data_IF_687780672912
#
_entry.id   IF_687780672912
#
_cell.length_a   1.000
_cell.length_b   1.000
_cell.length_c   1.000
_cell.angle_alpha   90.00
_cell.angle_beta   90.00
_cell.angle_gamma   90.00
#
_symmetry.space_group_name_H-M   'P 1'
#
loop_
_entity.id
_entity.type
_entity.pdbx_description
1 polymer ?
#
# COMPACT_ATOMS: atom_id res chain seq x y z
N UNK A 1 -5.58 -25.15 -27.83
CA UNK A 1 -5.50 -24.54 -26.03
C UNK A 1 -7.18 -24.49 -25.78
N UNK A 2 -7.22 -24.99 -24.42
CA UNK A 2 -8.91 -25.53 -23.73
C UNK A 2 -9.12 -23.86 -23.52
N UNK A 3 -10.82 -23.86 -23.54
CA UNK A 3 -11.46 -22.89 -23.81
C UNK A 3 -11.48 -21.96 -22.32
N UNK A 4 -11.22 -20.53 -22.44
CA UNK A 4 -11.13 -19.78 -20.77
C UNK A 4 -12.64 -19.93 -20.59
N UNK A 5 -13.03 -20.37 -19.25
CA UNK A 5 -14.33 -19.87 -18.56
C UNK A 5 -13.81 -19.07 -17.60
N UNK A 6 -14.97 -17.63 -17.43
CA UNK A 6 -14.59 -16.41 -16.20
C UNK A 6 -15.70 -16.79 -15.12
N UNK A 7 -15.64 -17.18 -14.06
CA UNK A 7 -16.42 -17.55 -13.22
C UNK A 7 -16.42 -16.44 -12.26
N UNK A 8 -17.72 -15.82 -11.76
CA UNK A 8 -17.68 -14.67 -10.75
C UNK A 8 -17.65 -16.13 -9.28
N UNK A 9 -17.05 -15.21 -8.01
CA UNK A 9 -16.54 -15.55 -7.08
C UNK A 9 -17.80 -15.53 -6.15
N UNK A 10 -18.73 -16.57 -5.90
CA UNK A 10 -19.66 -16.46 -4.75
C UNK A 10 -19.93 -17.53 -4.10
N UNK A 11 -18.63 -18.10 -3.92
CA UNK A 11 -19.12 -19.29 -2.18
C UNK A 11 -17.44 -19.19 -1.94
N UNK A 12 -17.06 -20.04 -0.29
CA UNK A 12 -16.16 -20.20 -0.07
C UNK A 12 -15.33 -21.16 -0.35
N UNK A 13 -15.39 -21.81 -1.32
CA UNK A 13 -14.86 -22.78 -1.88
C UNK A 13 -14.08 -21.88 -3.02
N UNK A 14 -14.60 -21.27 -4.14
CA UNK A 14 -13.91 -20.53 -5.00
C UNK A 14 -13.23 -19.72 -4.26
N UNK A 15 -13.67 -18.78 -3.30
CA UNK A 15 -12.53 -17.72 -2.42
C UNK A 15 -11.88 -18.60 -2.16
N UNK A 16 -11.46 -19.42 -1.43
CA UNK A 16 -10.30 -19.84 -0.98
C UNK A 16 -9.36 -20.58 -2.31
N UNK A 17 -9.85 -21.42 -3.70
CA UNK A 17 -9.39 -20.88 -4.48
C UNK A 17 -8.51 -19.78 -5.19
N UNK A 18 -9.01 -18.70 -5.07
CA UNK A 18 -9.02 -17.00 -5.70
C UNK A 18 -7.38 -16.55 -4.74
N UNK A 19 -8.03 -16.82 -3.29
CA UNK A 19 -6.65 -16.35 -2.27
C UNK A 19 -5.37 -17.10 -2.57
N UNK A 20 -5.76 -18.34 -3.15
CA UNK A 20 -4.48 -19.74 -2.55
C UNK A 20 -3.83 -19.36 -4.78
N UNK A 21 -4.17 -19.06 -5.18
CA UNK A 21 -3.95 -18.92 -6.51
C UNK A 21 -2.34 -18.55 -6.44
N UNK A 22 -1.94 -17.32 -5.88
CA UNK A 22 -0.04 -16.76 -5.59
C UNK A 22 0.67 -18.22 -5.57
N UNK A 23 -0.08 -18.52 -4.68
CA UNK A 23 1.00 -20.07 -4.10
C UNK A 23 1.63 -20.61 -5.05
N UNK A 24 0.36 -20.91 -5.86
CA UNK A 24 1.45 -21.64 -7.14
C UNK A 24 1.93 -20.81 -8.56
N UNK A 25 1.29 -19.96 -8.43
CA UNK A 25 2.00 -18.55 -9.76
C UNK A 25 3.22 -18.55 -9.11
N UNK A 26 3.64 -18.02 -7.98
CA UNK A 26 4.85 -17.76 -7.38
C UNK A 26 5.93 -19.03 -6.70
N UNK A 27 5.24 -20.14 -7.25
CA UNK A 27 6.29 -21.47 -6.51
C UNK A 27 7.45 -21.54 -7.04
N UNK A 28 8.47 -21.24 -6.08
CA UNK A 28 9.72 -21.08 -6.26
C UNK A 28 10.22 -19.52 -6.32
N UNK A 29 9.76 -18.68 -6.41
CA UNK A 29 10.10 -17.17 -6.77
C UNK A 29 11.00 -16.86 -5.18
N UNK A 30 12.11 -16.47 -5.38
CA UNK A 30 12.79 -15.63 -4.04
C UNK A 30 11.98 -14.28 -4.22
N UNK A 31 11.49 -13.51 -5.11
CA UNK A 31 11.54 -11.86 -4.81
C UNK A 31 9.79 -12.15 -4.41
N UNK A 32 9.30 -12.99 -4.48
CA UNK A 32 7.82 -12.96 -3.70
C UNK A 32 7.31 -12.78 -2.46
N UNK A 33 6.49 -11.52 -2.10
CA UNK A 33 6.32 -11.72 -0.44
C UNK A 33 4.75 -12.09 -0.42
N UNK A 34 4.21 -12.79 -0.26
CA UNK A 34 2.33 -13.41 0.19
C UNK A 34 1.74 -12.15 0.66
N UNK A 35 1.03 -12.13 0.67
CA UNK A 35 -0.52 -11.24 1.65
C UNK A 35 -0.65 -12.77 2.37
N UNK A 36 -1.59 -11.79 3.88
CA UNK A 36 -1.85 -12.46 4.28
C UNK A 36 -3.55 -13.15 4.03
N UNK A 37 -3.59 -14.46 3.57
CA UNK A 37 -4.70 -15.09 3.19
C UNK A 37 -6.29 -14.76 3.94
N UNK A 38 -5.96 -14.10 5.21
CA UNK A 38 -7.23 -13.58 5.62
C UNK A 38 -7.20 -11.82 5.67
N UNK A 39 -6.28 -11.28 5.12
CA UNK A 39 -6.25 -9.79 4.56
C UNK A 39 -7.05 -10.10 3.45
N UNK A 40 -7.17 -10.74 2.31
CA UNK A 40 -7.70 -10.82 1.08
C UNK A 40 -8.99 -11.18 1.63
N UNK A 41 -9.52 -12.52 2.36
CA UNK A 41 -10.94 -12.29 2.64
C UNK A 41 -11.30 -11.64 3.26
N UNK A 42 -11.03 -10.55 4.17
CA UNK A 42 -11.43 -9.48 4.96
C UNK A 42 -11.98 -8.34 3.72
N UNK A 43 -11.24 -8.22 2.91
CA UNK A 43 -11.70 -7.34 1.50
C UNK A 43 -13.09 -7.25 1.21
N UNK A 44 -13.73 -8.07 0.71
CA UNK A 44 -14.57 -8.97 0.59
C UNK A 44 -15.70 -9.25 1.41
N UNK A 45 -15.25 -8.55 3.12
CA UNK A 45 -16.38 -9.35 4.09
C UNK A 45 -16.98 -7.92 4.57
N UNK A 46 -18.49 -7.79 4.33
CA UNK A 46 -19.30 -6.47 4.67
C UNK A 46 -19.26 -6.50 6.34
N UNK A 47 -18.70 -6.95 6.82
CA UNK A 47 -19.07 -6.58 8.34
C UNK A 47 -17.28 -6.89 8.55
N UNK A 48 -16.52 -7.27 7.95
CA UNK A 48 -14.84 -6.93 8.75
C UNK A 48 -13.88 -5.50 7.83
N UNK A 49 -14.86 -5.48 6.22
CA UNK A 49 -14.45 -3.96 5.79
C UNK A 49 -15.46 -2.81 5.52
N UNK A 50 -15.45 -2.05 6.17
CA UNK A 50 -16.23 -0.69 6.05
C UNK A 50 -16.67 0.25 5.01
N UNK A 51 -15.31 -0.13 3.91
CA UNK A 51 -15.34 0.51 2.75
C UNK A 51 -16.52 0.21 2.08
N UNK A 52 -17.17 -1.52 2.03
CA UNK A 52 -17.76 -1.66 1.35
C UNK A 52 -18.99 -1.01 1.77
N UNK A 53 -19.58 -0.01 2.20
CA UNK A 53 -20.81 0.65 2.60
C UNK A 53 -20.47 1.50 1.49
N UNK A 54 -19.79 2.00 0.43
CA UNK A 54 -19.22 3.36 -0.96
C UNK A 54 -18.67 2.59 -1.67
N UNK A 55 -17.95 1.50 -1.85
CA UNK A 55 -17.55 0.55 -2.41
C UNK A 55 -18.13 -0.65 -3.25
N UNK A 56 -18.10 -1.17 -4.02
CA UNK A 56 -18.24 -2.36 -4.67
C UNK A 56 -17.30 -3.07 -5.24
N UNK A 57 -17.24 -4.48 -4.94
CA UNK A 57 -16.31 -5.41 -5.05
C UNK A 57 -16.34 -7.17 -5.77
N UNK A 58 -16.10 -7.35 -6.78
CA UNK A 58 -16.15 -8.28 -7.21
C UNK A 58 -15.21 -9.20 -7.74
N UNK A 59 -15.00 -10.29 -7.22
CA UNK A 59 -13.65 -11.21 -7.82
C UNK A 59 -14.08 -11.90 -8.36
N UNK A 60 -12.88 -12.38 -9.47
CA UNK A 60 -13.08 -13.62 -10.71
C UNK A 60 -12.36 -14.40 -10.82
N UNK A 61 -12.37 -15.89 -11.44
CA UNK A 61 -11.57 -16.78 -11.50
C UNK A 61 -11.59 -17.16 -12.96
N UNK A 62 -10.41 -17.53 -13.30
CA UNK A 62 -10.54 -18.00 -14.87
C UNK A 62 -10.06 -19.65 -15.27
N UNK A 63 -10.76 -20.38 -15.42
CA UNK A 63 -10.54 -21.85 -15.28
C UNK A 63 -10.44 -21.82 -16.73
N UNK A 64 -9.43 -23.36 -17.21
CA UNK A 64 -9.19 -23.92 -18.13
C UNK A 64 -9.00 -24.96 -18.28
N UNK A 65 -9.63 -26.11 -18.59
CA UNK A 65 -9.83 -27.65 -18.19
C UNK A 65 -10.20 -27.99 -16.73
N UNK A 66 -10.88 -26.55 -16.17
CA UNK A 66 -11.08 -27.38 -14.56
C UNK A 66 -10.21 -26.75 -13.74
N UNK A 67 -9.19 -25.95 -13.89
CA UNK A 67 -8.25 -25.45 -13.25
C UNK A 67 -8.28 -24.08 -13.53
N UNK A 68 -7.78 -23.26 -12.24
CA UNK A 68 -7.95 -21.98 -11.68
C UNK A 68 -6.11 -21.72 -12.56
N UNK A 69 -6.34 -20.03 -13.94
CA UNK A 69 -5.33 -19.96 -14.26
C UNK A 69 -5.33 -18.67 -14.13
N UNK A 70 -6.47 -17.97 -13.31
CA UNK A 70 -6.48 -16.72 -13.15
C UNK A 70 -7.32 -15.99 -12.24
N UNK A 71 -7.01 -14.99 -11.54
CA UNK A 71 -7.87 -14.06 -10.56
C UNK A 71 -7.86 -12.78 -10.96
N UNK A 72 -9.09 -11.73 -11.03
CA UNK A 72 -9.08 -10.57 -11.05
C UNK A 72 -10.04 -10.36 -10.31
N UNK A 73 -10.36 -9.03 -9.16
CA UNK A 73 -11.30 -8.33 -8.75
C UNK A 73 -11.40 -6.99 -9.25
N UNK A 74 -12.93 -6.57 -9.64
CA UNK A 74 -13.24 -5.19 -9.92
C UNK A 74 -13.84 -4.74 -8.92
N UNK A 75 -13.59 -3.27 -8.30
CA UNK A 75 -13.74 -2.40 -7.66
C UNK A 75 -14.34 -0.87 -8.04
N UNK A 76 -15.58 -0.43 -7.78
CA UNK A 76 -15.96 0.73 -7.96
C UNK A 76 -16.13 1.18 -6.39
N UNK A 77 -15.46 2.32 -6.33
CA UNK A 77 -15.22 3.06 -5.00
C UNK A 77 -15.94 4.82 -5.65
N UNK A 78 -16.90 4.58 -5.37
CA UNK A 78 -18.27 5.66 -5.64
C UNK A 78 -17.53 6.82 -4.86
N UNK A 79 -16.74 7.11 -3.81
CA UNK A 79 -15.90 8.60 -2.95
C UNK A 79 -15.29 8.95 -3.98
N UNK A 80 -14.20 7.88 -4.75
CA UNK A 80 -13.51 8.35 -5.51
C UNK A 80 -13.55 8.99 -7.03
N UNK A 81 -14.33 8.12 -7.36
CA UNK A 81 -15.47 8.47 -8.49
C UNK A 81 -15.73 10.28 -8.64
N UNK A 82 -16.60 9.74 -7.60
CA UNK A 82 -16.88 11.33 -7.60
C UNK A 82 -16.08 12.57 -6.76
N UNK A 83 -14.96 12.51 -5.90
CA UNK A 83 -13.96 13.18 -6.02
C UNK A 83 -13.13 13.69 -7.12
N UNK A 84 -12.82 12.33 -8.01
CA UNK A 84 -12.18 12.33 -8.97
C UNK A 84 -13.02 13.40 -10.90
N UNK A 85 -14.33 13.23 -10.17
CA UNK A 85 -15.38 12.97 -11.27
C UNK A 85 -15.45 12.29 -12.94
N UNK A 86 -14.97 11.30 -12.01
CA UNK A 86 -14.48 10.37 -13.21
C UNK A 86 -15.70 8.88 -12.97
N UNK A 87 -15.82 7.94 -14.49
CA UNK A 87 -16.94 7.24 -14.03
C UNK A 87 -15.82 5.93 -14.32
N UNK A 88 -15.22 5.27 -13.18
CA UNK A 88 -13.98 4.38 -13.12
C UNK A 88 -14.47 3.24 -12.28
N UNK A 89 -13.99 2.07 -13.39
CA UNK A 89 -14.10 0.99 -12.47
C UNK A 89 -12.67 0.57 -12.10
N UNK A 90 -11.80 0.21 -11.25
CA UNK A 90 -10.74 -0.10 -10.96
C UNK A 90 -10.37 -1.88 -10.90
N UNK A 91 -9.42 -1.98 -11.60
CA UNK A 91 -9.17 -3.90 -10.87
C UNK A 91 -7.74 -3.83 -10.22
N UNK A 92 -7.86 -4.75 -9.01
CA UNK A 92 -6.79 -5.00 -8.24
C UNK A 92 -6.65 -6.27 -7.95
N UNK A 93 -6.12 -6.68 -7.00
CA UNK A 93 -5.86 -8.73 -7.20
C UNK A 93 -5.55 -9.26 -8.29
N UNK A 94 -5.12 -8.77 -9.14
CA UNK A 94 -4.56 -9.52 -10.65
C UNK A 94 -3.21 -10.49 -10.69
N UNK A 95 -3.69 -11.63 -10.91
CA UNK A 95 -2.71 -13.13 -11.01
C UNK A 95 -3.19 -13.82 -12.39
N UNK A 96 -2.46 -13.94 -13.05
CA UNK A 96 -2.53 -14.82 -14.41
C UNK A 96 -1.41 -16.08 -14.58
N UNK A 97 -1.41 -17.02 -15.16
CA UNK A 97 -0.12 -17.86 -15.89
C UNK A 97 0.00 -16.51 -17.36
N UNK A 98 1.22 -16.83 -17.54
CA UNK A 98 1.65 -16.48 -18.56
C UNK A 98 0.88 -16.69 -19.87
N UNK A 99 -0.30 -16.33 -20.32
CA UNK A 99 -0.86 -16.73 -21.69
C UNK A 99 -2.00 -15.61 -21.59
N UNK A 100 -1.57 -14.39 -22.67
CA UNK A 100 -2.55 -13.52 -22.95
C UNK A 100 -3.79 -13.46 -23.25
N UNK A 101 -4.27 -14.73 -23.88
CA UNK A 101 -5.82 -15.03 -23.52
C UNK A 101 -6.50 -15.09 -22.02
N UNK A 102 -5.56 -15.48 -21.07
CA UNK A 102 -6.22 -15.12 -19.90
C UNK A 102 -5.89 -14.09 -19.29
N UNK A 103 -5.32 -13.11 -19.14
CA UNK A 103 -5.52 -11.72 -18.90
C UNK A 103 -6.51 -10.91 -19.59
N UNK A 104 -6.58 -11.30 -20.67
CA UNK A 104 -8.11 -10.57 -21.67
C UNK A 104 -8.65 -10.68 -21.13
N UNK A 105 -9.36 -12.17 -20.98
CA UNK A 105 -10.50 -12.57 -20.24
C UNK A 105 -11.16 -11.72 -19.04
N UNK A 106 -9.40 -11.83 -18.12
CA UNK A 106 -9.84 -11.20 -16.23
C UNK A 106 -10.47 -10.06 -17.19
N UNK A 107 -9.57 -9.07 -17.50
CA UNK A 107 -9.89 -8.01 -17.69
C UNK A 107 -11.19 -7.38 -18.62
N UNK A 108 -11.40 -8.17 -19.46
CA UNK A 108 -12.91 -8.25 -20.08
C UNK A 108 -13.79 -8.21 -19.11
N UNK A 109 -13.60 -9.21 -18.13
CA UNK A 109 -14.57 -9.60 -17.19
C UNK A 109 -15.06 -8.35 -16.36
N UNK A 110 -13.62 -7.67 -16.19
CA UNK A 110 -14.58 -6.22 -15.77
C UNK A 110 -14.57 -5.08 -15.80
N UNK A 111 -13.93 -4.99 -16.81
CA UNK A 111 -14.37 -3.98 -17.71
C UNK A 111 -16.22 -4.14 -18.28
N UNK A 112 -16.37 -5.35 -18.88
CA UNK A 112 -18.14 -6.00 -18.92
C UNK A 112 -19.20 -5.41 -17.06
N UNK A 113 -18.29 -5.91 -16.15
CA UNK A 113 -18.90 -5.90 -14.68
C UNK A 113 -18.80 -4.26 -14.51
N UNK A 114 -18.24 -3.70 -14.76
CA UNK A 114 -17.95 -1.82 -14.61
C UNK A 114 -18.74 -1.16 -15.90
N UNK A 115 -18.61 -1.80 -17.17
CA UNK A 115 -19.86 -1.07 -17.84
C UNK A 115 -21.10 -1.15 -17.66
N UNK A 116 -21.53 -2.43 -16.87
CA UNK A 116 -23.11 -2.77 -16.63
C UNK A 116 -23.30 -1.60 -15.27
N UNK A 117 -22.57 -1.35 -14.83
CA UNK A 117 -22.13 -0.10 -13.63
C UNK A 117 -22.24 1.38 -14.27
N UNK A 118 -22.10 1.56 -15.52
CA UNK A 118 -22.32 2.74 -15.83
C UNK A 118 -20.60 3.31 -15.98
N UNK A 119 -19.34 2.54 -15.51
CA UNK A 119 -18.64 3.26 -15.56
C UNK A 119 -17.60 3.32 -17.26
N UNK A 120 -16.92 3.99 -17.41
CA UNK A 120 -16.52 3.86 -18.99
C UNK A 120 -15.03 4.03 -19.19
N UNK A 121 -13.90 3.57 -18.08
CA UNK A 121 -13.23 3.52 -18.15
C UNK A 121 -12.26 2.45 -17.02
N UNK A 122 -11.37 1.54 -16.85
CA UNK A 122 -10.95 0.57 -16.25
C UNK A 122 -9.67 1.23 -15.94
N UNK A 123 -8.83 1.23 -14.79
CA UNK A 123 -7.43 1.50 -14.33
C UNK A 123 -7.20 0.31 -13.20
N UNK A 124 -5.74 0.51 -12.97
CA UNK A 124 -4.93 -0.41 -12.22
C UNK A 124 -3.89 -0.95 -12.35
N UNK A 125 -3.30 -2.20 -11.46
CA UNK A 125 -3.82 -2.88 -10.17
C UNK A 125 -4.08 -1.40 -9.32
N UNK A 126 -5.15 -1.32 -8.26
CA UNK A 126 -5.55 -0.60 -7.43
C UNK A 126 -6.38 -1.16 -6.32
N UNK A 127 -6.68 -0.52 -4.78
CA UNK A 127 -7.10 -1.30 -4.13
C UNK A 127 -8.82 -0.65 -3.92
N UNK A 128 -9.11 -0.69 -2.70
CA UNK A 128 -10.82 -0.23 -2.32
C UNK A 128 -10.15 1.72 -1.97
N UNK A 129 -9.30 1.21 -1.39
CA UNK A 129 -8.46 2.52 -0.62
C UNK A 129 -6.94 2.47 -0.76
N UNK A 130 -6.14 3.93 -0.32
CA UNK A 130 -4.85 3.99 -0.23
C UNK A 130 -3.68 3.34 0.44
N UNK A 131 -4.88 2.80 1.40
CA UNK A 131 -3.95 1.52 1.99
C UNK A 131 -4.08 -0.04 1.77
N UNK A 132 -4.48 -0.08 0.30
CA UNK A 132 -4.41 -1.15 -0.46
C UNK A 132 -3.36 -0.79 -1.02
N UNK A 133 -2.66 -2.31 -1.41
CA UNK A 133 -1.38 -2.38 -1.92
C UNK A 133 -2.00 -1.72 -3.66
N UNK A 134 -0.58 -1.19 -4.47
CA UNK A 134 -1.51 -0.26 -5.74
C UNK A 134 -0.14 -0.79 -6.71
N UNK A 135 -0.35 -0.51 -7.90
CA UNK A 135 0.69 -0.26 -9.39
C UNK A 135 1.16 -1.50 -9.20
N UNK A 136 1.47 -2.19 -10.84
CA UNK A 136 1.96 -2.95 -11.60
C UNK A 136 3.62 -3.01 -11.41
N UNK A 137 4.32 -3.93 -10.82
CA UNK A 137 5.64 -3.23 -11.23
C UNK A 137 5.94 -3.63 -12.37
N UNK A 138 6.99 -2.88 -13.16
CA UNK A 138 7.32 -2.64 -14.30
C UNK A 138 8.93 -2.39 -14.33
N UNK A 139 9.63 -2.25 -13.08
CA UNK A 139 11.01 -2.28 -13.37
C UNK A 139 11.19 -3.10 -11.81
N UNK A 140 12.63 -3.64 -11.94
CA UNK A 140 13.47 -4.12 -10.96
C UNK A 140 12.81 -5.76 -10.47
N UNK A 141 12.36 -6.55 -11.09
CA UNK A 141 11.77 -7.72 -10.77
C UNK A 141 12.56 -8.70 -10.20
N UNK A 142 13.76 -8.44 -9.90
CA UNK A 142 14.96 -9.15 -9.32
C UNK A 142 15.56 -8.67 -8.26
N UNK A 143 14.43 -7.76 -7.82
CA UNK A 143 14.32 -7.25 -6.17
C UNK A 143 13.06 -7.98 -5.43
N UNK A 144 13.50 -8.16 -3.72
CA UNK A 144 12.64 -8.55 -3.17
C UNK A 144 10.87 -7.51 -3.28
N UNK A 145 10.19 -8.11 -3.10
CA UNK A 145 8.98 -7.47 -2.70
C UNK A 145 8.86 -6.78 -1.04
N UNK A 146 7.95 -6.34 -0.96
CA UNK A 146 7.65 -5.70 0.28
C UNK A 146 6.06 -5.81 0.98
N UNK A 147 5.73 -6.22 2.12
CA UNK A 147 4.67 -6.53 2.61
C UNK A 147 3.44 -5.28 2.45
N UNK A 148 4.31 -4.54 1.28
CA UNK A 148 3.36 -2.97 1.11
C UNK A 148 3.05 -2.96 -0.11
N UNK A 149 3.69 -3.84 -1.20
CA UNK A 149 3.76 -3.21 -2.05
C UNK A 149 3.21 -4.57 -2.82
N UNK A 150 3.17 -4.71 -4.45
CA UNK A 150 2.64 -5.46 -5.52
C UNK A 150 4.09 -5.69 -6.03
N UNK A 151 3.95 -7.25 -5.83
CA UNK A 151 5.22 -8.33 -6.79
C UNK A 151 4.30 -8.99 -7.74
N UNK A 152 4.81 -8.50 -9.29
CA UNK A 152 4.25 -9.51 -10.05
C UNK A 152 5.81 -9.97 -11.39
N UNK A 153 4.91 -11.05 -12.24
CA UNK A 153 6.21 -11.11 -12.77
C UNK A 153 6.56 -10.07 -14.08
N UNK A 154 7.04 -10.13 -14.59
CA UNK A 154 7.67 -9.12 -16.37
C UNK A 154 6.83 -9.19 -17.27
N UNK A 155 6.23 -10.46 -17.05
CA UNK A 155 4.85 -9.99 -18.41
C UNK A 155 3.61 -10.24 -18.27
N UNK A 156 3.31 -9.72 -17.11
CA UNK A 156 1.68 -8.86 -16.60
C UNK A 156 2.32 -7.60 -17.41
N UNK A 157 3.39 -6.64 -17.24
CA UNK A 157 3.22 -5.38 -18.39
C UNK A 157 3.07 -4.92 -19.11
N UNK A 158 3.91 -6.54 -20.10
CA UNK A 158 3.86 -6.74 -21.37
C UNK A 158 2.21 -7.27 -21.80
N UNK A 159 1.34 -7.62 -21.12
CA UNK A 159 0.41 -8.38 -21.42
C UNK A 159 -0.63 -7.34 -21.12
N UNK A 160 -0.47 -5.85 -20.14
CA UNK A 160 -0.92 -4.56 -20.44
C UNK A 160 -1.02 -3.85 -21.76
N UNK A 161 0.46 -3.75 -21.92
CA UNK A 161 0.67 -3.06 -23.30
C UNK A 161 0.06 -3.79 -24.40
N UNK A 162 0.10 -5.05 -24.94
CA UNK A 162 -0.55 -5.66 -25.45
C UNK A 162 -1.80 -5.84 -25.73
N UNK A 163 -2.70 -5.66 -24.66
CA UNK A 163 -4.20 -5.24 -24.38
C UNK A 163 -4.97 -3.75 -24.73
N UNK A 164 -3.87 -3.06 -24.86
CA UNK A 164 -4.23 -1.89 -25.45
C UNK A 164 -4.40 -0.69 -24.30
N UNK A 165 -3.89 -0.98 -23.16
CA UNK A 165 -3.77 -0.33 -22.16
C UNK A 165 -2.47 0.87 -21.44
N UNK A 166 -3.02 2.00 -21.19
CA UNK A 166 -1.76 2.86 -21.40
C UNK A 166 -1.25 3.32 -19.58
N UNK A 167 -0.30 3.96 -20.05
CA UNK A 167 0.18 4.08 -18.32
C UNK A 167 -0.80 5.68 -18.06
N UNK A 168 -1.42 5.46 -16.97
CA UNK A 168 -1.98 6.66 -16.29
C UNK A 168 -0.85 6.97 -15.70
N UNK A 169 -0.51 6.87 -14.23
CA UNK A 169 0.90 7.27 -13.71
C UNK A 169 1.77 6.14 -12.71
N UNK A 170 2.98 6.43 -12.49
CA UNK A 170 3.70 5.92 -12.01
C UNK A 170 4.10 6.33 -10.72
N UNK A 171 4.51 5.11 -9.68
CA UNK A 171 5.03 5.05 -8.50
C UNK A 171 6.38 4.97 -8.28
N UNK A 172 7.29 5.27 -7.60
CA UNK A 172 8.55 4.86 -7.49
C UNK A 172 8.42 4.76 -5.57
N UNK A 173 9.59 3.90 -5.44
CA UNK A 173 9.79 3.46 -4.10
C UNK A 173 11.19 3.97 -3.90
N UNK A 174 11.47 4.34 -2.74
CA UNK A 174 12.59 4.94 -2.12
C UNK A 174 13.12 4.21 -1.23
N UNK A 175 14.42 3.48 -1.69
CA UNK A 175 15.55 3.25 -0.28
C UNK A 175 16.65 3.71 0.18
N UNK A 176 16.56 3.81 1.52
CA UNK A 176 17.82 4.46 1.79
C UNK A 176 18.37 3.70 3.20
N UNK A 177 20.07 3.82 3.29
CA UNK A 177 20.31 3.26 4.42
C UNK A 177 20.18 3.88 5.73
N UNK A 178 20.55 3.59 6.69
CA UNK A 178 19.83 4.45 7.43
C UNK A 178 21.26 4.94 8.23
N UNK A 179 21.71 5.99 8.26
CA UNK A 179 22.56 6.84 8.58
C UNK A 179 22.79 6.74 10.12
N UNK A 180 24.22 6.61 10.59
CA UNK A 180 24.45 6.43 11.61
C UNK A 180 24.15 7.32 12.80
N UNK A 181 24.41 8.99 12.20
CA UNK A 181 23.77 10.21 12.83
C UNK A 181 23.11 10.69 12.34
N UNK A 182 22.33 11.70 12.75
CA UNK A 182 21.57 12.39 12.18
C UNK A 182 22.24 13.09 10.95
N UNK A 183 22.00 13.64 9.62
CA UNK A 183 22.69 14.44 8.54
C UNK A 183 22.52 15.44 8.89
N UNK A 184 23.69 16.47 9.33
CA UNK A 184 23.52 18.31 9.56
C UNK A 184 22.65 18.98 9.34
N UNK A 185 21.97 18.91 7.87
CA UNK A 185 21.32 19.46 7.22
C UNK A 185 19.50 19.10 7.87
N UNK A 186 19.06 18.21 8.53
CA UNK A 186 18.01 17.73 8.80
C UNK A 186 18.35 18.20 10.56
N UNK A 187 19.37 17.99 11.19
CA UNK A 187 19.52 18.71 12.45
C UNK A 187 18.66 19.92 12.15
N UNK A 188 19.99 20.58 11.42
CA UNK A 188 20.16 22.02 11.32
C UNK A 188 18.66 22.60 10.93
N UNK A 189 17.82 22.36 9.96
CA UNK A 189 16.28 22.72 9.66
C UNK A 189 15.47 22.25 10.80
N UNK A 190 15.43 21.13 11.10
CA UNK A 190 14.79 20.35 12.26
C UNK A 190 14.67 21.62 13.69
N UNK A 191 15.90 21.82 13.79
CA UNK A 191 16.14 23.03 14.98
C UNK A 191 15.36 24.22 14.64
N UNK A 192 15.69 25.06 13.17
CA UNK A 192 15.11 26.24 13.10
C UNK A 192 13.49 25.57 12.76
N UNK A 193 12.87 24.87 12.11
CA UNK A 193 11.93 24.11 12.64
C UNK A 193 11.02 24.58 13.71
N UNK A 194 11.72 24.08 14.85
CA UNK A 194 11.44 24.28 15.82
C UNK A 194 11.17 25.75 16.54
N UNK A 195 12.55 26.51 16.49
CA UNK A 195 12.42 28.05 16.59
C UNK A 195 10.82 28.57 15.98
N UNK A 196 11.18 28.30 14.88
CA UNK A 196 10.66 29.63 14.48
C UNK A 196 9.32 29.56 14.13
N UNK A 197 8.52 28.08 14.62
CA UNK A 197 7.30 27.85 14.51
C UNK A 197 6.65 27.19 15.77
N UNK A 198 7.55 27.20 16.89
CA UNK A 198 7.30 26.58 17.85
C UNK A 198 6.95 25.37 17.84
N UNK A 199 7.78 24.25 17.21
CA UNK A 199 6.93 22.86 17.13
C UNK A 199 7.72 22.03 18.00
N UNK A 200 7.25 21.44 18.36
CA UNK A 200 7.62 19.71 19.15
C UNK A 200 7.29 18.45 18.55
N UNK A 201 8.53 17.60 18.93
CA UNK A 201 7.98 16.14 18.55
C UNK A 201 7.59 15.40 19.44
N UNK A 202 6.23 15.01 19.56
CA UNK A 202 5.60 14.18 20.52
C UNK A 202 4.96 12.82 20.15
N UNK A 203 6.14 12.28 20.94
CA UNK A 203 5.93 10.44 21.40
C UNK A 203 4.26 10.28 22.27
N UNK A 204 4.01 9.35 21.49
CA UNK A 204 2.86 8.73 21.98
C UNK A 204 2.64 7.72 22.25
N UNK A 205 1.96 7.19 23.59
CA UNK A 205 1.88 5.50 23.92
C UNK A 205 0.43 4.57 23.10
N UNK A 206 0.57 3.48 23.35
CA UNK A 206 -0.53 2.92 22.49
C UNK A 206 -1.78 3.20 23.21
N UNK A 207 -2.44 3.42 24.08
CA UNK A 207 -3.57 4.14 24.78
C UNK A 207 -3.86 5.36 23.83
N UNK A 208 -2.84 6.34 24.08
CA UNK A 208 -3.34 7.43 23.23
C UNK A 208 -3.31 7.15 21.88
N UNK A 209 -2.73 6.52 21.16
CA UNK A 209 -2.68 6.10 19.78
C UNK A 209 -4.40 5.56 19.49
N UNK A 210 -4.77 4.57 20.18
CA UNK A 210 -6.06 4.02 20.18
C UNK A 210 -7.12 4.90 20.86
N UNK A 211 -6.85 6.03 21.13
CA UNK A 211 -7.72 7.16 21.71
C UNK A 211 -7.80 8.51 20.17
N UNK A 212 -7.90 9.41 20.86
CA UNK A 212 -8.17 10.44 20.28
C UNK A 212 -6.75 10.93 18.91
N UNK A 213 -5.76 10.45 19.06
CA UNK A 213 -4.47 11.02 18.40
C UNK A 213 -4.73 10.51 17.49
N UNK A 214 -4.87 8.71 17.08
CA UNK A 214 -4.99 7.93 16.00
C UNK A 214 -5.71 8.92 15.09
N UNK A 215 -7.17 9.20 15.49
CA UNK A 215 -8.14 10.03 14.75
C UNK A 215 -7.18 10.70 14.14
N UNK A 216 -6.57 11.89 15.06
CA UNK A 216 -5.75 13.41 14.84
C UNK A 216 -5.27 12.88 13.56
N UNK A 217 -4.18 11.33 13.40
CA UNK A 217 -3.29 11.40 12.49
C UNK A 217 -4.14 11.12 11.16
N UNK A 218 -4.81 10.58 11.00
CA UNK A 218 -5.64 10.09 10.51
C UNK A 218 -6.29 11.21 9.48
N UNK A 219 -7.29 12.26 10.61
CA UNK A 219 -7.83 13.58 10.05
C UNK A 219 -6.52 14.36 8.94
N UNK A 220 -5.30 14.31 9.56
CA UNK A 220 -3.99 15.10 9.14
C UNK A 220 -3.81 14.46 7.88
N UNK A 221 -3.74 13.26 7.70
CA UNK A 221 -3.47 12.49 6.27
C UNK A 221 -4.45 12.68 5.28
N UNK A 222 -6.36 12.78 5.64
CA UNK A 222 -6.72 13.49 4.72
C UNK A 222 -6.76 14.73 4.26
N UNK A 223 -6.37 15.70 4.99
CA UNK A 223 -5.77 16.84 4.69
C UNK A 223 -4.70 16.85 3.48
N UNK A 224 -3.33 16.26 3.87
CA UNK A 224 -2.13 16.29 3.25
C UNK A 224 -2.46 15.33 2.11
N UNK A 225 -3.21 14.02 2.00
CA UNK A 225 -3.12 13.26 0.99
C UNK A 225 -4.55 13.77 -0.20
N UNK A 226 -5.30 14.68 0.74
CA UNK A 226 -6.23 15.18 -0.59
C UNK A 226 -5.97 15.45 -2.26
N UNK A 227 -4.47 15.95 -2.42
CA UNK A 227 -4.36 16.22 -4.10
C UNK A 227 -3.68 15.08 -4.38
N UNK A 228 -3.57 13.94 -3.42
CA UNK A 228 -2.77 12.63 -4.37
C UNK A 228 -4.02 11.92 -5.18
N UNK A 229 -3.22 11.50 -6.79
CA UNK A 229 -3.89 11.04 -7.23
C UNK A 229 -4.47 9.49 -6.78
N UNK A 230 -5.81 9.05 -7.11
CA UNK A 230 -6.20 8.38 -6.47
C UNK A 230 -6.68 8.38 -5.26
N UNK A 231 -6.57 9.13 -4.25
CA UNK A 231 -6.57 9.40 -3.08
C UNK A 231 -8.20 9.71 -3.15
N UNK A 232 -8.98 8.98 -1.56
CA UNK A 232 -10.13 8.64 -1.24
C UNK A 232 -10.27 8.79 0.15
N UNK A 233 -11.34 10.25 0.54
CA UNK A 233 -11.36 10.30 2.15
C UNK A 233 -11.22 9.05 3.03
N UNK A 234 -10.22 8.95 4.29
CA UNK A 234 -11.14 7.57 5.00
C UNK A 234 -12.23 8.54 6.01
N UNK A 235 -13.12 7.59 6.12
CA UNK A 235 -14.19 7.79 6.94
C UNK A 235 -13.67 7.29 8.24
N UNK A 236 -14.05 8.37 9.50
CA UNK A 236 -14.21 8.28 11.00
C UNK A 236 -13.98 6.28 11.30
N UNK A 237 -15.29 5.67 10.57
CA UNK A 237 -15.74 4.58 10.72
C UNK A 237 -14.16 3.48 10.47
N UNK A 238 -13.76 3.32 9.44
CA UNK A 238 -12.62 3.23 8.56
C UNK A 238 -11.60 3.21 9.50
N UNK A 239 -10.73 4.52 10.03
CA UNK A 239 -10.04 5.00 10.96
C UNK A 239 -9.85 4.25 11.97
N UNK A 240 -11.22 4.14 12.57
CA UNK A 240 -11.67 3.63 13.92
C UNK A 240 -11.06 1.77 13.94
N UNK A 241 -11.30 1.24 12.46
CA UNK A 241 -11.11 0.05 12.34
C UNK A 241 -9.32 -0.28 12.08
N UNK A 242 -9.01 0.54 11.29
CA UNK A 242 -7.93 0.47 10.93
C UNK A 242 -6.50 0.63 12.14
N UNK A 243 -6.93 1.63 12.87
CA UNK A 243 -6.74 1.60 14.58
C UNK A 243 -6.62 0.39 15.38
N UNK A 244 -7.30 -0.26 15.09
CA UNK A 244 -7.99 -1.37 16.18
C UNK A 244 -7.41 -2.76 15.43
N UNK A 245 -6.98 -2.62 13.86
CA UNK A 245 -6.30 -4.02 13.43
C UNK A 245 -4.58 -3.32 13.44
N UNK A 246 -4.41 -2.12 12.96
CA UNK A 246 -2.59 -2.32 12.89
C UNK A 246 -2.11 -2.02 14.32
N UNK A 247 -2.59 -1.14 15.46
CA UNK A 247 -2.05 -0.29 16.53
C UNK A 247 -1.51 -1.68 17.69
N UNK A 248 -2.07 -2.06 17.42
CA UNK A 248 -1.63 -3.97 18.29
C UNK A 248 -0.44 -4.31 17.76
N UNK A 249 -0.22 -4.28 16.90
CA UNK A 249 1.47 -4.31 16.11
C UNK A 249 2.25 -3.78 15.47
N UNK A 250 1.98 -2.25 16.24
CA UNK A 250 2.80 -1.27 15.54
C UNK A 250 3.57 -1.13 16.68
N UNK A 251 5.13 -0.85 17.03
CA UNK A 251 5.61 -0.49 17.63
C UNK A 251 5.92 1.39 18.18
N UNK A 252 5.17 1.89 19.37
CA UNK A 252 5.12 3.06 19.28
C UNK A 252 6.36 4.08 19.19
N UNK A 253 7.36 3.66 19.35
CA UNK A 253 8.62 4.19 19.23
C UNK A 253 8.52 4.50 17.12
N UNK A 254 8.31 4.03 16.54
CA UNK A 254 8.06 4.35 15.15
C UNK A 254 7.24 4.91 14.60
N UNK A 255 6.52 5.75 15.31
CA UNK A 255 5.40 7.11 15.25
C UNK A 255 5.95 8.32 15.54
N UNK A 256 6.23 9.56 14.86
CA UNK A 256 6.34 10.62 15.26
C UNK A 256 5.41 11.69 14.95
N UNK A 257 5.10 12.40 16.08
CA UNK A 257 3.94 13.29 15.94
C UNK A 257 4.54 14.52 16.02
N UNK A 258 3.89 15.81 15.32
CA UNK A 258 4.41 17.12 15.85
C UNK A 258 3.82 17.84 15.42
N UNK A 259 3.84 18.93 17.23
CA UNK A 259 2.81 19.62 17.29
C UNK A 259 2.99 21.63 17.51
N UNK A 260 2.67 22.15 17.09
CA UNK A 260 2.79 23.40 17.66
C UNK A 260 2.28 24.07 19.22
N UNK A 261 2.54 25.22 19.30
CA UNK A 261 2.12 25.73 20.37
C UNK A 261 1.21 25.48 20.83
N UNK A 262 -0.11 25.40 19.64
CA UNK A 262 -1.67 25.37 20.23
C UNK A 262 -1.73 23.88 20.86
N UNK A 263 -0.71 22.98 20.65
CA UNK A 263 -0.94 22.03 20.96
C UNK A 263 -2.15 21.09 19.46
N UNK A 264 -1.74 21.68 17.95
CA UNK A 264 -2.43 21.11 16.99
C UNK A 264 -1.24 20.11 16.12
N UNK A 265 -1.66 19.53 15.92
CA UNK A 265 -0.92 18.15 14.88
C UNK A 265 -0.52 19.10 13.98
N UNK A 266 0.52 19.03 13.68
CA UNK A 266 0.80 19.48 12.05
C UNK A 266 1.89 18.71 11.49
N UNK A 267 1.89 17.62 11.74
CA UNK A 267 3.01 16.44 11.45
C UNK A 267 3.11 15.24 11.58
N UNK A 268 2.83 13.91 11.22
CA UNK A 268 2.53 12.56 11.80
C UNK A 268 3.45 11.89 10.49
N UNK A 269 4.26 10.83 11.05
CA UNK A 269 4.42 10.04 10.40
C UNK A 269 4.41 8.29 11.15
N UNK A 270 4.34 7.54 10.22
CA UNK A 270 4.17 6.13 10.79
C UNK A 270 5.14 4.97 10.19
N UNK A 271 5.73 4.25 11.00
CA UNK A 271 6.75 3.54 10.43
C UNK A 271 6.45 2.15 11.14
N UNK A 272 7.30 1.35 10.69
CA UNK A 272 7.28 -0.36 11.02
C UNK A 272 7.79 -0.42 10.64
N UNK A 273 8.29 -2.11 11.45
CA UNK A 273 9.71 -2.86 11.17
C UNK A 273 8.75 -3.69 9.94
N UNK A 274 9.96 -4.36 8.77
CA UNK A 274 9.51 -5.23 7.78
C UNK A 274 8.94 -6.23 8.23
N UNK A 275 7.91 -7.22 7.24
CA UNK A 275 7.72 -8.45 8.14
C UNK A 275 8.08 -9.13 6.64
N UNK A 276 8.71 -8.67 5.70
CA UNK A 276 8.68 -9.39 4.36
C UNK A 276 8.98 -10.74 4.05
N UNK A 277 10.26 -11.35 5.01
CA UNK A 277 10.89 -12.27 5.49
C UNK A 277 10.03 -13.13 6.02
N UNK A 278 9.33 -12.40 6.83
CA UNK A 278 7.78 -13.09 8.41
C UNK A 278 7.04 -13.86 7.18
N UNK A 279 5.90 -12.94 6.24
CA UNK A 279 5.58 -13.19 5.38
C UNK A 279 5.99 -14.52 4.60
N UNK A 280 7.20 -14.20 3.89
CA UNK A 280 7.40 -15.82 3.15
C UNK A 280 8.00 -16.45 3.89
N UNK A 281 8.32 -16.62 4.94
CA UNK A 281 8.56 -17.91 6.01
C UNK A 281 6.95 -18.71 6.40
N UNK A 282 6.12 -17.71 6.39
CA UNK A 282 4.74 -18.58 6.76
C UNK A 282 3.89 -18.57 5.64
N UNK A 283 4.70 -18.43 4.50
CA UNK A 283 3.46 -18.46 3.21
C UNK A 283 2.44 -17.54 3.35
N UNK A 284 2.11 -16.52 3.71
CA UNK A 284 1.20 -15.62 3.99
C UNK A 284 -0.55 -16.11 5.07
N UNK A 285 0.01 -17.60 5.38
CA UNK A 285 -1.00 -17.68 6.51
C UNK A 285 -0.03 -18.33 8.25
N UNK A 286 -1.25 -17.62 9.19
CA UNK A 286 -0.74 -17.67 10.30
C UNK A 286 -0.93 -18.85 11.21
N UNK A 287 -1.70 -19.62 10.61
CA UNK A 287 -2.22 -20.72 11.23
C UNK A 287 -1.59 -22.08 9.99
N UNK A 288 -1.24 -23.44 10.82
CA UNK A 288 -1.22 -23.88 11.84
C UNK A 288 0.42 -23.05 13.18
N UNK A 289 1.41 -22.63 12.88
CA UNK A 289 2.30 -22.34 13.32
C UNK A 289 2.87 -20.59 12.68
N UNK A 290 2.40 -20.27 11.68
CA UNK A 290 3.05 -18.95 11.16
C UNK A 290 3.17 -18.03 11.57
N UNK A 291 2.03 -18.21 12.92
CA UNK A 291 2.30 -16.87 14.12
C UNK A 291 3.47 -16.49 14.69
N UNK A 292 4.13 -17.96 15.16
CA UNK A 292 4.77 -18.11 15.80
C UNK A 292 6.02 -16.87 15.13
N UNK A 293 6.36 -16.79 13.66
CA UNK A 293 7.40 -16.43 12.98
C UNK A 293 7.29 -14.63 12.87
N UNK A 294 5.73 -14.09 13.38
CA UNK A 294 5.21 -12.62 13.60
C UNK A 294 5.35 -12.45 15.24
N UNK A 295 5.17 -13.21 16.32
CA UNK A 295 5.87 -12.93 16.89
C UNK A 295 7.10 -12.95 17.36
N UNK A 296 8.10 -13.88 16.96
CA UNK A 296 9.27 -14.03 16.63
C UNK A 296 9.49 -12.70 16.20
N UNK A 297 9.45 -11.86 15.37
CA UNK A 297 9.87 -10.87 14.76
C UNK A 297 8.89 -9.24 15.39
N UNK A 298 8.19 -9.36 15.57
CA UNK A 298 7.44 -8.46 16.57
C UNK A 298 8.15 -8.07 17.71
N UNK A 299 8.33 -9.23 18.29
CA UNK A 299 8.69 -9.21 19.70
C UNK A 299 10.37 -9.22 19.91
N UNK A 300 10.73 -10.00 19.22
CA UNK A 300 12.31 -10.45 19.84
C UNK A 300 13.61 -10.37 18.60
N UNK A 301 13.44 -10.02 17.35
CA UNK A 301 13.85 -9.92 16.52
C UNK A 301 13.60 -9.47 15.18
N UNK A 302 13.55 -7.82 15.04
CA UNK A 302 13.38 -7.04 13.91
C UNK A 302 14.15 -7.52 12.43
N UNK A 303 13.22 -7.39 11.55
CA UNK A 303 14.09 -7.32 10.45
C UNK A 303 14.55 -6.16 10.18
N UNK A 304 15.85 -6.21 9.25
CA UNK A 304 16.72 -5.06 9.25
C UNK A 304 16.47 -3.81 8.57
N UNK A 305 15.23 -3.61 8.18
CA UNK A 305 14.23 -2.62 7.00
C UNK A 305 13.29 -2.19 8.00
N UNK A 306 12.94 -0.93 8.18
CA UNK A 306 11.86 -0.02 8.32
C UNK A 306 11.02 -0.08 7.51
N UNK A 307 9.78 0.29 7.51
CA UNK A 307 8.64 0.01 6.35
C UNK A 307 7.97 1.65 6.61
N UNK A 308 8.54 2.87 5.76
CA UNK A 308 7.57 4.11 6.19
C UNK A 308 6.44 4.11 5.38
N UNK A 309 5.46 3.55 6.48
CA UNK A 309 3.91 3.54 6.13
C UNK A 309 3.31 5.11 5.64
N UNK A 310 3.81 5.91 6.30
CA UNK A 310 3.41 7.37 5.95
C UNK A 310 3.92 8.49 6.26
N UNK A 311 3.92 9.43 5.95
CA UNK A 311 4.23 10.87 6.36
C UNK A 311 3.22 12.15 5.53
N UNK A 312 2.63 12.95 6.97
CA UNK A 312 1.69 13.32 6.85
C UNK A 312 2.31 14.89 7.16
N UNK A 313 2.39 15.83 6.33
CA UNK A 313 2.25 17.23 7.27
C UNK A 313 1.10 18.32 6.21
N UNK A 314 0.94 18.90 6.83
CA UNK A 314 -0.17 19.92 7.14
C UNK A 314 0.05 20.59 6.03
N UNK A 315 -0.89 20.89 5.08
CA UNK A 315 -0.77 21.78 3.95
C UNK A 315 -0.05 23.13 3.81
N UNK A 316 -0.34 24.14 5.17
CA UNK A 316 0.09 25.24 5.05
C UNK A 316 1.61 24.78 5.87
N UNK A 317 2.05 24.20 6.39
CA UNK A 317 3.37 23.96 6.86
C UNK A 317 3.76 22.88 6.24
N UNK A 318 3.55 22.58 4.55
CA UNK A 318 5.05 21.90 3.85
C UNK A 318 5.66 22.92 3.06
N UNK A 319 6.75 22.71 2.63
CA UNK A 319 7.93 22.99 2.33
C UNK A 319 8.68 24.06 3.52
N UNK A 320 8.31 23.64 4.67
CA UNK A 320 8.66 24.58 6.19
C UNK A 320 9.40 23.83 6.33
N UNK A 321 10.01 22.38 6.21
CA UNK A 321 10.94 21.65 6.77
C UNK A 321 10.66 21.10 8.12
N UNK A 322 9.75 20.92 8.18
CA UNK A 322 8.67 20.12 9.35
C UNK A 322 9.08 18.68 9.04
N UNK A 323 9.53 17.78 7.97
CA UNK A 323 9.30 16.29 7.94
C UNK A 323 11.12 16.60 8.31
N UNK A 324 11.24 17.74 8.54
CA UNK A 324 13.21 17.53 9.34
C UNK A 324 13.03 16.42 10.49
N UNK A 325 12.16 16.67 11.18
CA UNK A 325 11.72 16.98 12.80
C UNK A 325 11.86 15.32 12.60
N UNK A 326 11.04 14.76 11.58
CA UNK A 326 10.39 13.10 11.60
C UNK A 326 11.70 12.21 11.90
N UNK A 327 12.68 13.07 10.65
CA UNK A 327 14.27 12.40 10.16
C UNK A 327 15.05 12.38 11.44
N UNK A 328 14.72 13.74 12.26
CA UNK A 328 15.76 13.94 13.58
C UNK A 328 15.74 12.89 14.42
N UNK A 329 14.22 12.36 14.75
CA UNK A 329 13.58 11.84 15.82
C UNK A 329 13.99 10.23 15.54
N UNK A 330 13.43 10.25 14.29
CA UNK A 330 13.56 8.40 13.58
C UNK A 330 14.87 7.63 13.62
N UNK A 331 15.86 8.55 13.03
CA UNK A 331 16.86 8.03 12.72
C UNK A 331 17.58 7.17 14.01
N UNK A 332 17.53 8.39 15.61
CA UNK A 332 18.54 7.45 16.59
C UNK A 332 17.47 6.32 16.66
N UNK A 333 16.38 6.05 17.09
CA UNK A 333 15.69 5.18 17.04
C UNK A 333 15.54 3.97 16.02
N UNK A 334 16.04 4.10 15.14
CA UNK A 334 16.40 3.09 13.99
C UNK A 334 17.73 2.38 14.27
N UNK A 335 18.33 2.90 14.45
CA UNK A 335 19.95 2.77 15.25
C UNK A 335 19.91 1.89 15.86
N UNK A 336 18.80 2.34 17.19
CA UNK A 336 18.95 1.62 18.31
C UNK A 336 17.87 0.33 18.52
N UNK A 337 17.08 0.27 17.26
CA UNK A 337 16.40 -0.98 17.17
C UNK A 337 17.41 -1.86 15.75
N UNK A 338 18.26 -1.46 15.54
CA UNK A 338 19.19 -2.55 14.70
C UNK A 338 18.48 -2.38 13.30
N UNK A 339 17.61 -1.24 13.11
CA UNK A 339 17.52 -0.98 11.51
C UNK A 339 18.54 -0.71 10.82
N UNK A 340 18.85 -1.13 9.44
CA UNK A 340 20.08 -0.64 8.56
C UNK A 340 19.39 0.07 7.23
N UNK A 341 18.45 -0.23 7.32
CA UNK A 341 17.44 0.37 5.74
C UNK A 341 16.08 1.02 5.95
N UNK A 342 15.70 1.64 5.44
CA UNK A 342 14.12 2.14 5.52
C UNK A 342 14.05 2.28 3.96
N UNK A 343 12.38 1.29 3.57
CA UNK A 343 12.06 1.47 2.49
C UNK A 343 10.63 2.13 2.89
N UNK A 344 10.36 3.48 1.28
CA UNK A 344 8.97 4.21 1.47
C UNK A 344 7.77 3.05 0.74
N UNK A 345 6.71 3.53 1.23
CA UNK A 345 5.25 3.05 0.42
C UNK A 345 5.70 3.88 -1.03
N UNK A 346 5.16 3.49 -2.07
CA UNK A 346 4.97 3.89 -3.57
C UNK A 346 4.86 5.37 -3.44
N UNK A 347 5.41 6.09 -4.26
CA UNK A 347 5.63 7.77 -4.50
C UNK A 347 5.36 8.03 -5.36
N UNK A 348 4.28 9.30 -6.28
CA UNK A 348 4.36 9.52 -7.31
C UNK A 348 5.46 9.75 -8.12
N UNK A 349 5.44 9.54 -9.14
CA UNK A 349 6.58 9.80 -10.07
C UNK A 349 6.87 11.39 -10.12
N UNK A 350 5.60 12.11 -9.94
CA UNK A 350 5.99 13.66 -10.21
C UNK A 350 5.65 14.42 -9.07
N UNK A 351 5.38 13.50 -7.88
CA UNK A 351 6.07 14.36 -6.41
C UNK A 351 7.44 14.49 -6.43
N UNK A 352 7.88 15.54 -6.85
CA UNK A 352 9.27 16.24 -6.78
C UNK A 352 9.41 16.51 -5.43
N UNK A 353 8.41 17.46 -4.52
CA UNK A 353 8.68 17.80 -3.23
C UNK A 353 9.27 16.76 -2.41
N UNK A 354 8.03 15.32 -2.60
CA UNK A 354 8.36 14.18 -1.62
C UNK A 354 9.55 13.59 -2.24
N UNK A 355 9.56 12.98 -3.07
CA UNK A 355 10.90 12.51 -3.79
C UNK A 355 12.30 13.28 -3.59
N UNK A 356 12.04 14.99 -3.04
CA UNK A 356 13.65 15.43 -3.42
C UNK A 356 13.73 15.68 -1.48
N UNK A 357 12.70 15.55 -0.53
CA UNK A 357 13.17 14.88 1.09
C UNK A 357 14.51 14.16 1.16
N UNK A 358 14.25 12.96 0.55
CA UNK A 358 15.23 11.69 0.88
C UNK A 358 16.65 12.21 0.20
N UNK A 359 17.02 13.19 -0.65
CA UNK A 359 18.43 13.49 -1.23
C UNK A 359 19.50 13.39 0.10
N UNK A 360 19.60 14.25 1.64
CA UNK A 360 20.12 14.25 2.57
C UNK A 360 20.85 12.80 2.86
N UNK A 361 20.17 11.91 2.10
CA UNK A 361 19.90 10.35 2.75
C UNK A 361 20.92 9.98 1.53
N UNK A 362 21.02 9.62 0.31
CA UNK A 362 21.58 9.12 -0.83
C UNK A 362 21.06 8.33 -1.04
N UNK A 363 19.34 8.82 -1.64
CA UNK A 363 18.24 7.47 -2.08
C UNK A 363 18.75 6.65 -2.89
N UNK A 364 18.41 5.40 -3.20
CA UNK A 364 18.37 4.49 -4.21
C UNK A 364 17.07 5.05 -4.74
N UNK A 365 16.64 5.16 -5.71
CA UNK A 365 15.12 5.08 -6.26
C UNK A 365 15.23 3.17 -7.11
N UNK A 366 13.82 2.81 -6.58
CA UNK A 366 13.68 1.37 -6.97
C UNK A 366 12.25 1.33 -7.13
N UNK A 367 12.11 -0.20 -7.55
CA UNK A 367 10.70 -0.77 -7.87
C UNK A 367 9.45 -0.35 -8.15
N UNK A 368 9.87 0.65 -9.85
CA UNK A 368 8.91 1.41 -10.43
C UNK A 368 7.68 0.52 -10.32
N UNK A 369 6.56 1.25 -10.01
CA UNK A 369 4.91 0.39 -10.25
C UNK A 369 3.92 1.45 -11.24
N UNK A 370 3.34 1.11 -11.96
CA UNK A 370 2.32 1.69 -12.76
C UNK A 370 0.85 1.08 -12.62
N UNK A 371 -0.01 2.63 -12.54
CA UNK A 371 -1.75 2.09 -12.85
C UNK A 371 -1.59 2.27 -14.50
N UNK A 372 -2.41 1.48 -14.69
CA UNK A 372 -2.75 1.37 -15.87
C UNK A 372 -4.31 1.52 -16.13
N UNK A 373 -4.16 2.40 -17.13
CA UNK A 373 -5.84 3.11 -17.71
C UNK A 373 -6.16 2.73 -19.32
N UNK A 374 -7.61 2.29 -19.98
CA UNK A 374 -8.15 2.26 -20.66
C UNK A 374 -9.35 2.69 -20.47
N UNK A 375 -9.62 2.87 -21.82
CA UNK A 375 -11.28 3.25 -22.06
C UNK A 375 -11.69 2.01 -22.61
N UNK A 376 -13.06 1.79 -21.79
CA UNK A 376 -14.25 0.65 -22.22
C UNK A 376 -15.10 0.87 -23.39
N UNK A 377 -14.70 -0.15 -24.06
CA UNK A 377 -15.23 -0.22 -25.47
C UNK A 377 -16.85 -1.01 -25.16
N UNK A 378 -17.79 -0.69 -25.17
CA UNK A 378 -18.62 -1.51 -25.12
C UNK A 378 -19.34 -2.14 -26.76
#
# INVERSE_FOLDING_TARGET
MGEITIVKVDNSRQMKAFVQLPERIYAGNQYYVPDLDNDIQDMFNPKKNTALKYADIQAFLAYREGKVVGRIAGIINRNANERWKQSCVRFGLIEFEDDIAISKALLQAVEQWGAERGMTQIQGPMGIIDFDKEGMLVEDFDLMGSMIDIYNPPYYPRHMEQLGYEKEVDWLQVRVEIPKEVPAKYARVANLSKEMFGLKVRKLNRKEILGEYGQRVFRLMNEAYAPIFGYSDLTEEMVTDLIKKYIPILDPDLITTVENEKGEMVCAAVTTGSLSHTLRKSNGKLFPFGWVHFVKTLFFKNEDTANMMLIAVRPDMQGLGVNALVFDDLIPIYNRKGYKYAETGPQLEDNVKELSQWKPLNPKIQKRRRCWIKTIEL
#
